data_IF_109795934353
#
_entry.id   IF_109795934353
#
_cell.length_a   1.000
_cell.length_b   1.000
_cell.length_c   1.000
_cell.angle_alpha   90.00
_cell.angle_beta   90.00
_cell.angle_gamma   90.00
#
_symmetry.space_group_name_H-M   'P 1'
#
loop_
_entity.id
_entity.type
_entity.pdbx_description
1 polymer ?
#
# COMPACT_ATOMS: atom_id res chain seq x y z
N UNK A 1 17.74 0.97 -24.11
CA UNK A 1 17.13 2.26 -24.16
C UNK A 1 15.74 1.51 -23.81
N UNK A 2 14.78 0.87 -24.46
CA UNK A 2 13.81 0.61 -24.11
C UNK A 2 13.01 0.38 -23.06
N UNK A 3 14.14 -0.93 -22.30
CA UNK A 3 13.74 -1.83 -21.13
C UNK A 3 13.58 -0.92 -20.16
N UNK A 4 14.26 0.34 -19.94
CA UNK A 4 14.36 1.01 -18.92
C UNK A 4 13.20 1.90 -19.30
N UNK A 5 13.09 2.72 -20.00
CA UNK A 5 11.66 3.20 -20.19
C UNK A 5 10.89 2.64 -20.34
N UNK A 6 10.31 1.31 -20.13
CA UNK A 6 9.36 0.89 -20.00
C UNK A 6 9.12 0.66 -18.27
N UNK A 7 10.16 0.16 -17.38
CA UNK A 7 10.81 -0.14 -15.95
C UNK A 7 9.76 1.39 -15.55
N UNK A 8 10.69 2.87 -15.97
CA UNK A 8 10.07 3.70 -15.20
C UNK A 8 8.78 4.12 -15.63
N UNK A 9 8.08 3.81 -16.26
CA UNK A 9 6.76 3.92 -16.56
C UNK A 9 5.89 3.51 -15.83
N UNK A 10 5.92 2.40 -15.87
CA UNK A 10 5.64 1.28 -15.01
C UNK A 10 5.60 2.02 -13.13
N UNK A 11 6.68 2.05 -13.24
CA UNK A 11 6.91 2.82 -11.33
C UNK A 11 6.11 4.25 -11.29
N UNK A 12 6.18 4.91 -12.80
CA UNK A 12 5.46 6.31 -12.32
C UNK A 12 3.64 6.12 -12.37
N UNK A 13 3.31 4.92 -13.34
CA UNK A 13 1.76 4.72 -13.46
C UNK A 13 1.46 4.30 -12.18
N UNK A 14 2.52 3.25 -11.45
CA UNK A 14 1.60 2.58 -9.89
C UNK A 14 1.85 3.95 -8.93
N UNK A 15 2.65 4.60 -8.70
CA UNK A 15 3.05 5.67 -8.10
C UNK A 15 1.72 6.96 -8.25
N UNK A 16 1.25 6.88 -9.59
CA UNK A 16 0.49 7.84 -10.05
C UNK A 16 -0.80 7.41 -9.42
N UNK A 17 -0.91 6.16 -9.43
CA UNK A 17 -2.04 5.61 -9.41
C UNK A 17 -2.62 5.27 -7.88
N UNK A 18 -1.39 4.90 -7.09
CA UNK A 18 -1.47 5.02 -5.52
C UNK A 18 -2.00 6.56 -4.61
N UNK A 19 -1.20 7.20 -5.45
CA UNK A 19 -1.61 8.82 -4.96
C UNK A 19 -3.43 9.41 -5.11
N UNK A 20 -3.51 8.93 -6.52
CA UNK A 20 -4.59 8.94 -6.96
C UNK A 20 -6.22 8.49 -5.91
N UNK A 21 -5.52 7.08 -5.35
CA UNK A 21 -6.71 6.43 -4.58
C UNK A 21 -6.55 6.84 -3.29
N UNK A 22 -5.35 7.67 -2.53
CA UNK A 22 -5.60 8.08 -1.42
C UNK A 22 -6.55 9.29 -1.52
N UNK A 23 -6.03 9.74 -2.32
CA UNK A 23 -6.35 11.35 -2.19
C UNK A 23 -7.99 11.01 -2.63
N UNK A 24 -8.37 10.29 -3.22
CA UNK A 24 -9.92 10.10 -3.24
C UNK A 24 -10.49 9.48 -1.89
N UNK A 25 -9.81 8.36 -1.41
CA UNK A 25 -9.89 7.83 -0.26
C UNK A 25 -10.07 9.07 1.11
N UNK A 26 -8.95 9.93 1.50
CA UNK A 26 -8.67 10.34 2.00
C UNK A 26 -8.62 12.25 2.08
N UNK A 27 -8.55 12.47 1.27
CA UNK A 27 -8.55 14.11 0.72
C UNK A 27 -9.40 14.97 0.39
N UNK A 28 -10.65 14.47 0.97
CA UNK A 28 -11.84 14.88 0.93
C UNK A 28 -12.66 15.74 2.22
N UNK A 29 -13.20 16.62 2.40
CA UNK A 29 -14.10 17.30 3.55
C UNK A 29 -14.99 16.17 3.52
N UNK A 30 -15.17 15.63 4.67
CA UNK A 30 -16.39 14.60 5.13
C UNK A 30 -17.64 15.36 4.91
N UNK A 31 -18.01 15.22 3.73
CA UNK A 31 -19.17 16.01 4.04
C UNK A 31 -20.57 15.21 3.43
N UNK A 32 -20.04 13.92 2.81
CA UNK A 32 -20.77 12.88 3.23
C UNK A 32 -20.26 11.52 3.92
N UNK A 33 -21.12 10.69 4.57
CA UNK A 33 -21.14 9.41 4.78
C UNK A 33 -20.86 8.72 3.79
N UNK A 34 -19.74 8.96 3.33
CA UNK A 34 -19.11 7.69 2.46
C UNK A 34 -18.47 6.55 3.07
N UNK A 35 -19.37 5.43 2.52
CA UNK A 35 -19.12 4.18 2.66
C UNK A 35 -17.67 3.80 2.48
N UNK A 36 -16.87 3.82 3.20
CA UNK A 36 -15.12 3.28 3.23
C UNK A 36 -14.85 2.43 2.96
N UNK A 37 -15.72 1.28 3.01
CA UNK A 37 -15.89 0.24 2.32
C UNK A 37 -15.69 0.11 0.88
N UNK A 38 -17.07 0.13 0.41
CA UNK A 38 -17.33 0.51 -1.18
C UNK A 38 -16.46 1.22 -1.58
N UNK A 39 -15.87 2.31 -1.72
CA UNK A 39 -14.95 2.51 -1.98
C UNK A 39 -13.11 2.08 -1.99
N UNK A 40 -13.21 1.39 -0.58
CA UNK A 40 -11.90 0.31 -0.41
C UNK A 40 -11.99 -0.72 -1.64
N UNK A 41 -13.35 -1.07 -1.93
CA UNK A 41 -13.82 -2.52 -2.56
C UNK A 41 -13.63 -1.77 -4.57
N UNK A 42 -14.21 -0.83 -4.88
CA UNK A 42 -13.44 0.26 -5.52
C UNK A 42 -12.41 0.31 -6.48
N UNK A 43 -11.63 0.80 -5.35
CA UNK A 43 -10.14 0.41 -5.34
C UNK A 43 -9.43 -0.53 -5.31
N UNK A 44 -9.66 -1.14 -4.81
CA UNK A 44 -9.10 -2.80 -5.40
C UNK A 44 -9.38 -3.56 -6.37
N UNK A 45 -10.62 -3.34 -6.74
CA UNK A 45 -10.92 -3.25 -8.01
C UNK A 45 -9.78 -2.54 -9.44
N UNK A 46 -10.03 -1.30 -9.32
CA UNK A 46 -8.98 -0.56 -9.61
C UNK A 46 -7.32 -1.16 -10.01
N UNK A 47 -7.10 -0.94 -8.84
CA UNK A 47 -5.77 -1.36 -8.62
C UNK A 47 -5.68 -3.26 -9.41
N UNK A 48 -6.46 -3.38 -9.56
CA UNK A 48 -6.16 -4.78 -10.02
C UNK A 48 -6.42 -4.81 -10.94
N UNK A 49 -7.02 -4.05 -11.87
CA UNK A 49 -7.48 -3.63 -13.52
C UNK A 49 -6.15 -3.14 -14.17
N UNK A 50 -5.49 -1.97 -13.29
CA UNK A 50 -4.30 -0.68 -13.58
C UNK A 50 -3.19 -1.50 -13.98
N UNK A 51 -3.06 -2.56 -13.05
CA UNK A 51 -1.41 -3.09 -12.06
C UNK A 51 -1.55 -4.74 -12.18
N UNK A 52 -2.33 -5.47 -12.45
CA UNK A 52 -2.84 -6.27 -12.14
C UNK A 52 -2.75 -7.11 -10.51
N UNK A 53 -2.39 -6.02 -10.25
CA UNK A 53 -1.79 -6.39 -8.18
C UNK A 53 -3.29 -6.83 -7.82
N UNK A 54 -3.58 -8.24 -7.14
CA UNK A 54 -4.92 -8.36 -6.93
C UNK A 54 -4.33 -8.21 -4.89
N UNK A 55 -5.01 -7.07 -4.96
CA UNK A 55 -4.84 -6.67 -3.22
C UNK A 55 -5.15 -7.50 -2.47
N UNK A 56 -6.75 -7.96 -2.70
CA UNK A 56 -6.98 -9.48 -1.17
C UNK A 56 -6.46 -10.32 -1.49
N UNK A 57 -5.71 -10.71 -2.93
CA UNK A 57 -4.17 -12.01 -2.93
C UNK A 57 -2.95 -11.44 -2.38
N UNK A 58 -2.90 -10.24 -2.09
CA UNK A 58 -1.33 -10.00 -1.24
C UNK A 58 -1.81 -9.75 0.18
N UNK A 59 -3.54 -9.15 1.05
CA UNK A 59 -3.92 -9.29 1.88
C UNK A 59 -4.37 -11.00 2.72
N UNK A 60 -4.09 -11.43 2.08
CA UNK A 60 -4.22 -12.95 2.55
C UNK A 60 -3.55 -13.12 3.71
N UNK A 61 -3.54 -14.17 4.66
CA UNK A 61 -2.12 -14.24 5.49
C UNK A 61 -1.26 -14.87 5.29
N UNK A 62 -0.98 -15.80 3.83
CA UNK A 62 0.15 -16.48 3.99
C UNK A 62 1.27 -15.53 3.42
N UNK A 63 1.80 -14.91 4.89
CA UNK A 63 3.10 -14.05 4.78
C UNK A 63 3.93 -14.28 3.61
N UNK A 64 4.28 -16.40 3.93
CA UNK A 64 5.49 -16.26 3.41
C UNK A 64 5.02 -15.82 1.69
N UNK A 65 4.14 -16.01 0.64
CA UNK A 65 4.21 -15.04 -0.67
C UNK A 65 4.20 -14.07 -1.00
N UNK A 66 3.79 -12.92 0.23
CA UNK A 66 3.26 -11.96 0.02
C UNK A 66 4.42 -10.86 -0.21
N UNK A 67 5.69 -11.08 -0.02
CA UNK A 67 7.07 -10.18 -0.48
C UNK A 67 7.41 -10.85 -1.74
N UNK A 68 7.18 -11.61 -2.32
CA UNK A 68 7.65 -12.47 -3.30
C UNK A 68 6.26 -12.15 -4.66
N UNK A 69 5.27 -12.21 -4.11
CA UNK A 69 4.44 -11.59 -5.11
C UNK A 69 4.48 -9.85 -5.28
N UNK A 70 3.92 -9.45 -4.32
CA UNK A 70 4.87 -7.66 -4.56
C UNK A 70 6.08 -7.60 -5.47
N UNK A 71 7.08 -8.14 -5.48
CA UNK A 71 8.48 -7.95 -5.99
C UNK A 71 8.12 -8.40 -7.77
N UNK A 72 6.85 -9.45 -7.74
CA UNK A 72 7.06 -10.17 -9.19
C UNK A 72 6.40 -8.77 -10.07
N UNK A 73 6.18 -7.68 -9.77
CA UNK A 73 5.59 -6.53 -10.54
C UNK A 73 6.79 -5.44 -10.55
N UNK A 74 6.98 -4.96 -11.60
CA UNK A 74 8.45 -4.01 -12.21
C UNK A 74 8.00 -2.58 -11.83
N UNK A 75 6.66 -2.13 -11.39
CA UNK A 75 6.20 -1.08 -10.73
C UNK A 75 6.18 -1.15 -8.99
N UNK A 76 6.68 -2.36 -8.59
CA UNK A 76 6.63 -1.71 -7.06
C UNK A 76 7.89 -1.27 -6.75
N UNK A 77 8.59 0.02 -7.12
CA UNK A 77 9.73 0.42 -6.43
C UNK A 77 9.78 0.51 -5.16
N UNK A 78 11.19 0.90 -4.02
CA UNK A 78 10.96 0.97 -2.26
C UNK A 78 9.62 2.46 -2.32
N UNK A 79 9.86 3.27 -3.20
CA UNK A 79 9.10 4.35 -3.01
C UNK A 79 7.15 3.55 -2.77
N UNK A 80 7.24 2.85 -3.95
CA UNK A 80 5.43 2.90 -4.13
C UNK A 80 5.51 1.89 -3.53
N UNK A 81 6.09 0.56 -2.81
CA UNK A 81 5.95 0.30 -1.45
C UNK A 81 5.78 0.70 -0.67
N UNK A 82 6.93 1.47 -0.10
CA UNK A 82 6.44 2.94 0.79
C UNK A 82 4.63 3.20 0.62
N UNK A 83 4.29 4.04 -0.36
CA UNK A 83 3.35 4.36 -0.13
C UNK A 83 1.92 3.29 -0.11
N UNK A 84 2.38 2.00 -1.02
CA UNK A 84 1.25 0.83 -0.58
C UNK A 84 1.39 0.90 1.19
N UNK A 85 2.56 1.17 1.56
CA UNK A 85 2.32 0.74 3.52
C UNK A 85 1.44 1.75 3.73
N UNK A 86 1.77 3.15 3.53
CA UNK A 86 1.48 4.18 4.06
C UNK A 86 -0.06 4.34 3.78
N UNK A 87 -0.50 3.49 2.50
CA UNK A 87 -2.39 3.46 2.23
C UNK A 87 -3.02 2.13 3.53
N UNK A 88 -2.04 0.99 3.35
CA UNK A 88 -2.58 -0.05 3.80
C UNK A 88 -2.84 0.40 5.85
N UNK A 89 -1.63 1.20 5.88
CA UNK A 89 -1.65 1.77 7.52
C UNK A 89 -3.12 2.65 7.77
N UNK A 90 -3.59 3.95 6.82
CA UNK A 90 -4.38 4.86 6.61
C UNK A 90 -5.77 4.01 6.67
N UNK A 91 -5.95 2.67 6.34
CA UNK A 91 -7.41 1.87 6.11
C UNK A 91 -7.06 1.09 7.52
N UNK A 92 -6.37 0.37 8.15
CA UNK A 92 -6.26 -0.05 9.64
C UNK A 92 -6.41 0.90 10.45
N UNK A 93 -6.08 2.42 10.39
CA UNK A 93 -6.19 3.19 11.66
C UNK A 93 -7.66 4.07 11.35
N UNK A 94 -8.37 3.69 10.36
CA UNK A 94 -9.65 4.13 10.01
C UNK A 94 -10.96 3.20 11.26
N UNK A 95 -11.70 3.79 11.51
CA UNK A 95 -12.59 3.66 12.52
C UNK A 95 -13.39 3.16 11.78
N UNK A 96 -13.56 2.99 10.20
CA UNK A 96 -14.76 2.53 9.57
C UNK A 96 -13.97 1.04 9.29
N UNK A 97 -12.83 0.43 9.40
CA UNK A 97 -11.95 -0.41 9.00
C UNK A 97 -12.82 -1.75 9.90
N UNK A 98 -13.60 -3.00 9.15
CA UNK A 98 -13.98 -4.62 9.59
C UNK A 98 -12.51 -5.09 10.56
N UNK A 99 -11.26 -4.85 9.77
CA UNK A 99 -10.15 -5.67 10.11
C UNK A 99 -9.13 -5.07 10.13
N UNK A 100 -8.81 -4.05 10.98
CA UNK A 100 -7.70 -3.31 10.56
C UNK A 100 -6.19 -4.26 11.17
N UNK A 101 -6.40 -5.06 12.13
CA UNK A 101 -5.05 -6.27 12.20
C UNK A 101 -4.39 -6.20 10.85
N UNK A 102 -4.96 -6.77 10.18
CA UNK A 102 -4.84 -7.29 8.90
C UNK A 102 -4.21 -6.13 7.98
N UNK A 103 -4.65 -4.73 7.97
CA UNK A 103 -3.78 -4.01 7.09
C UNK A 103 -3.03 -3.47 7.84
N UNK A 104 -2.59 -3.30 9.07
CA UNK A 104 -1.99 -3.01 10.15
C UNK A 104 -0.76 -3.94 10.14
N UNK A 105 -0.93 -5.33 10.10
CA UNK A 105 0.33 -6.24 9.60
C UNK A 105 0.82 -6.10 8.47
N UNK A 106 -0.16 -6.15 7.29
CA UNK A 106 1.07 -5.87 5.74
C UNK A 106 1.50 -4.97 5.82
N UNK A 107 1.27 -3.33 6.31
CA UNK A 107 1.61 -1.77 5.91
C UNK A 107 3.65 -2.97 7.15
N UNK A 108 3.47 -3.22 8.34
CA UNK A 108 3.96 -3.39 8.47
C UNK A 108 5.18 -4.00 7.86
N UNK A 109 4.95 -5.44 7.48
CA UNK A 109 5.37 -5.85 6.39
C UNK A 109 6.21 -5.44 5.24
N UNK A 110 5.34 -4.70 4.74
CA UNK A 110 5.90 -3.87 3.40
C UNK A 110 7.19 -2.86 3.85
N UNK A 111 6.82 -1.99 5.28
CA UNK A 111 8.16 -1.11 5.71
C UNK A 111 9.65 -2.18 6.36
N UNK A 112 9.00 -3.18 6.90
CA UNK A 112 10.48 -4.27 6.98
C UNK A 112 11.01 -4.35 5.31
N UNK A 113 10.34 -4.89 4.48
CA UNK A 113 10.77 -4.73 3.29
C UNK A 113 11.52 -3.99 2.51
N UNK A 114 10.81 -2.53 2.55
CA UNK A 114 11.55 -1.50 2.42
C UNK A 114 12.71 -1.54 3.33
N UNK A 115 12.97 -1.57 4.30
CA UNK A 115 14.13 -1.43 5.46
C UNK A 115 15.10 -2.60 4.81
N UNK A 116 15.10 -3.63 4.28
CA UNK A 116 15.85 -4.84 3.57
C UNK A 116 16.05 -4.38 2.19
N UNK A 117 15.61 -3.65 1.54
CA UNK A 117 15.57 -3.44 -0.34
C UNK A 117 16.39 -2.07 0.16
N UNK A 118 16.31 -1.16 0.80
CA UNK A 118 16.77 0.12 1.12
C UNK A 118 17.94 0.20 1.61
N UNK A 119 19.16 1.02 1.03
CA UNK A 119 20.64 1.02 1.58
C UNK A 119 19.92 2.84 2.19
N UNK A 120 19.49 3.08 2.48
CA UNK A 120 18.91 4.80 3.17
C UNK A 120 18.15 4.45 3.96
N UNK A 121 18.73 4.63 5.53
CA UNK A 121 17.81 5.03 6.11
C UNK A 121 16.60 5.95 6.01
N UNK A 122 15.55 5.72 6.87
CA UNK A 122 14.33 6.57 7.10
C UNK A 122 13.70 6.83 8.42
N UNK A 123 13.75 7.70 8.82
CA UNK A 123 12.99 8.47 10.19
C UNK A 123 11.73 7.98 10.30
N UNK A 124 10.55 8.85 8.81
CA UNK A 124 9.65 8.43 8.58
C UNK A 124 8.91 7.18 8.57
N UNK A 125 9.73 6.41 7.88
CA UNK A 125 8.99 4.52 7.90
C UNK A 125 9.46 4.19 9.42
N UNK A 126 10.44 4.45 10.35
CA UNK A 126 10.59 4.32 11.78
C UNK A 126 9.34 4.97 12.62
N UNK A 127 9.11 5.84 12.63
CA UNK A 127 8.25 6.70 12.65
C UNK A 127 6.87 5.63 12.51
N UNK A 128 6.53 5.57 11.62
CA UNK A 128 5.36 4.38 11.28
C UNK A 128 5.12 3.64 11.34
N UNK A 129 6.32 2.61 11.32
CA UNK A 129 6.56 1.17 12.10
C UNK A 129 6.34 1.03 13.25
N UNK A 130 6.94 2.12 14.13
CA UNK A 130 6.89 1.85 15.71
C UNK A 130 4.96 2.25 16.27
N UNK A 131 4.25 2.96 15.26
CA UNK A 131 3.20 4.05 15.56
C UNK A 131 2.18 2.69 15.25
N UNK A 132 2.84 1.71 14.02
CA UNK A 132 1.98 0.69 13.85
C UNK A 132 2.09 -0.39 15.16
N UNK A 133 3.09 -0.61 15.23
CA UNK A 133 3.50 -1.78 15.96
C UNK A 133 2.63 -1.45 17.66
N UNK A 134 2.89 -0.17 17.95
CA UNK A 134 1.75 0.54 19.40
C UNK A 134 0.12 0.23 18.98
N UNK A 135 0.06 0.11 18.13
CA UNK A 135 -1.63 -0.16 17.97
C UNK A 135 -1.98 -1.81 17.62
N UNK A 136 -1.20 -2.58 17.40
CA UNK A 136 -0.96 -4.38 17.34
C UNK A 136 -0.84 -4.49 18.74
N UNK A 137 -0.18 -4.15 19.39
CA UNK A 137 0.04 -4.69 21.10
C UNK A 137 -1.51 -4.60 21.86
#
# INVERSE_FOLDING_TARGET
>A
MEQKDYLLREIEKIGALMRAIRQRLFGGKKNEASHLETEIENTKDELLRETNFDLNKFLDPDTQYTNEYILSFAGFSIENIELLAEFLSEIGFSDECENPKMFLEKALQLYHLCNAKSRVYSFEREKNMNTINNALQ
#
